data_IF_824094787947
#
_entry.id   IF_824094787947
#
_cell.length_a   1.000
_cell.length_b   1.000
_cell.length_c   1.000
_cell.angle_alpha   90.00
_cell.angle_beta   90.00
_cell.angle_gamma   90.00
#
_symmetry.space_group_name_H-M   'P 1'
#
loop_
_entity.id
_entity.type
_entity.pdbx_description
1 polymer ?
#
# COMPACT_ATOMS: atom_id res chain seq x y z
N UNK A 1 -4.70 -10.12 3.77
CA UNK A 1 -4.43 -8.89 3.48
C UNK A 1 -3.25 -8.52 2.29
N UNK A 2 -2.10 -8.38 3.43
CA UNK A 2 -0.68 -7.99 2.64
C UNK A 2 -1.09 -8.39 1.33
N UNK A 3 -1.03 -10.07 0.19
CA UNK A 3 -1.14 -10.41 -0.74
C UNK A 3 -2.07 -9.70 -1.61
N UNK A 4 -3.39 -9.23 -1.40
CA UNK A 4 -3.98 -8.57 -2.09
C UNK A 4 -3.84 -7.38 -2.87
N UNK A 5 -2.99 -6.55 -1.47
CA UNK A 5 -3.20 -4.81 -1.48
C UNK A 5 -1.27 -5.05 -2.60
N UNK A 6 -0.62 -5.59 -2.04
CA UNK A 6 0.47 -5.98 -2.87
C UNK A 6 0.35 -5.97 -4.08
N UNK A 7 -0.31 -6.90 -5.04
CA UNK A 7 -0.63 -7.04 -6.10
C UNK A 7 -1.45 -6.32 -6.96
N UNK A 8 -2.63 -5.61 -6.11
CA UNK A 8 -3.26 -4.18 -6.52
C UNK A 8 -2.25 -3.05 -7.19
N UNK A 9 -1.43 -2.76 -5.72
CA UNK A 9 -0.20 -2.06 -6.05
C UNK A 9 0.42 -2.02 -6.96
N UNK A 10 1.38 -3.55 -7.31
CA UNK A 10 1.74 -4.23 -8.14
C UNK A 10 1.21 -3.92 -9.66
N UNK A 11 0.19 -3.61 -10.20
CA UNK A 11 -0.53 -3.68 -11.41
C UNK A 11 -0.54 -1.96 -11.27
N UNK A 12 -0.71 -1.00 -10.86
CA UNK A 12 -0.94 0.31 -10.52
C UNK A 12 0.50 0.59 -10.55
N UNK A 13 1.19 0.57 -10.82
CA UNK A 13 3.34 0.52 -10.75
C UNK A 13 3.34 0.32 -12.21
N UNK A 14 3.18 -1.08 -12.37
CA UNK A 14 3.39 -1.59 -13.48
C UNK A 14 2.40 -0.49 -15.14
N UNK A 15 1.11 -0.24 -14.96
CA UNK A 15 0.75 0.43 -15.52
C UNK A 15 0.98 2.23 -15.61
N UNK A 16 1.60 2.15 -15.10
CA UNK A 16 1.98 4.05 -14.88
C UNK A 16 0.92 4.91 -13.94
N UNK A 17 -0.22 4.24 -13.26
CA UNK A 17 -0.98 4.35 -12.63
C UNK A 17 -1.18 5.12 -11.43
N UNK A 18 0.02 5.11 -10.86
CA UNK A 18 0.23 5.32 -9.05
C UNK A 18 -0.09 6.49 -9.36
N UNK A 19 -0.56 7.26 -8.99
CA UNK A 19 -0.45 8.80 -8.13
C UNK A 19 -0.17 9.37 -7.18
N UNK A 20 0.37 10.32 -6.66
CA UNK A 20 0.63 10.56 -5.67
C UNK A 20 -0.97 11.21 -4.61
N UNK A 21 -2.03 11.45 -5.22
CA UNK A 21 -3.49 11.08 -4.32
C UNK A 21 -3.85 10.10 -4.16
N UNK A 22 -3.55 8.65 -4.89
CA UNK A 22 -3.81 7.52 -4.70
C UNK A 22 -2.99 7.11 -3.30
N UNK A 23 -1.63 6.90 -3.36
CA UNK A 23 -0.54 6.41 -2.84
C UNK A 23 -1.04 7.18 -1.58
N UNK A 24 -1.05 8.69 -1.07
CA UNK A 24 -1.82 9.46 0.09
C UNK A 24 -2.81 8.88 0.78
N UNK A 25 -4.31 8.58 -0.06
CA UNK A 25 -5.17 7.54 -0.12
C UNK A 25 -4.58 5.86 0.51
N UNK A 26 -3.92 5.26 0.18
CA UNK A 26 -3.60 4.00 0.50
C UNK A 26 -2.74 3.73 2.19
N UNK A 27 -1.76 4.98 2.11
CA UNK A 27 -0.81 5.39 3.51
C UNK A 27 -1.96 5.04 4.58
N UNK A 28 -3.13 5.10 4.34
CA UNK A 28 -4.36 5.80 5.16
C UNK A 28 -5.08 4.55 5.44
N UNK A 29 -5.11 4.02 4.51
CA UNK A 29 -5.89 2.43 4.53
C UNK A 29 -4.68 1.26 5.09
N UNK A 30 -3.59 1.34 4.70
CA UNK A 30 -2.72 0.14 5.69
C UNK A 30 -2.40 0.78 6.53
N UNK A 31 -2.74 1.81 7.61
CA UNK A 31 -2.73 2.25 8.88
C UNK A 31 -3.28 1.61 9.61
N UNK A 32 -4.67 1.49 8.73
CA UNK A 32 -6.02 1.04 9.29
C UNK A 32 -5.70 -0.55 9.66
N UNK A 33 -5.20 -0.89 8.81
CA UNK A 33 -4.96 -2.45 8.75
C UNK A 33 -4.14 -2.87 9.66
N UNK A 34 -2.90 -2.30 10.00
CA UNK A 34 -1.55 -2.44 11.07
C UNK A 34 -2.86 -2.40 12.33
N UNK A 35 -3.42 -1.78 12.39
CA UNK A 35 -4.36 -1.39 13.88
C UNK A 35 -5.09 -2.21 14.02
N UNK A 36 -5.45 -2.62 12.88
CA UNK A 36 -6.53 -3.54 13.29
C UNK A 36 -5.55 -5.49 13.02
N UNK A 37 -4.21 -5.33 13.28
CA UNK A 37 -3.64 -6.34 13.50
C UNK A 37 -4.02 -7.46 11.46
N UNK A 38 -4.05 -6.54 10.90
CA UNK A 38 -4.57 -7.27 9.56
C UNK A 38 -3.18 -7.43 8.67
N UNK A 39 -2.04 -6.43 8.99
CA UNK A 39 -0.55 -7.08 8.37
C UNK A 39 0.16 -7.04 9.69
N UNK A 40 1.10 -7.34 9.46
CA UNK A 40 2.66 -6.94 10.34
C UNK A 40 3.20 -6.08 10.11
N UNK A 41 3.86 -5.25 11.50
CA UNK A 41 4.80 -4.61 11.07
C UNK A 41 5.47 -4.16 9.91
N UNK A 42 6.69 -5.47 9.64
CA UNK A 42 6.91 -5.56 8.41
C UNK A 42 6.29 -5.46 6.78
N UNK A 43 5.38 -6.00 7.05
CA UNK A 43 4.22 -6.14 5.94
C UNK A 43 3.34 -5.01 5.20
N UNK A 44 3.21 -4.23 6.53
CA UNK A 44 3.01 -2.67 6.74
C UNK A 44 3.92 -1.63 6.26
N UNK A 45 5.17 -1.63 6.36
CA UNK A 45 6.26 -0.94 5.71
C UNK A 45 6.48 -1.59 4.47
N UNK A 46 6.63 -2.48 3.69
CA UNK A 46 6.76 -2.90 2.13
C UNK A 46 5.49 -2.44 1.60
N UNK A 47 4.27 -2.50 1.69
CA UNK A 47 3.26 -2.08 1.50
C UNK A 47 3.52 -0.64 1.11
N UNK A 48 3.82 0.29 2.12
CA UNK A 48 3.92 1.80 2.66
C UNK A 48 5.12 2.05 1.63
N UNK A 49 6.41 1.48 1.26
CA UNK A 49 6.95 1.55 0.21
C UNK A 49 6.77 2.25 -1.46
N UNK A 50 6.16 0.93 -1.41
CA UNK A 50 5.41 0.46 -2.59
C UNK A 50 4.51 1.64 -3.08
N UNK A 51 3.77 2.83 -2.03
CA UNK A 51 2.60 3.44 -2.72
C UNK A 51 2.95 5.12 -2.43
N UNK A 52 4.40 5.03 -1.64
CA UNK A 52 5.24 6.44 -1.56
C UNK A 52 5.27 6.38 -2.99
N UNK A 53 5.30 7.71 -3.36
CA UNK A 53 5.86 8.20 -5.04
C UNK A 53 6.00 9.92 -4.63
N UNK A 54 7.20 10.33 -5.05
CA UNK A 54 7.90 11.64 -4.76
C UNK A 54 6.90 12.72 -5.82
#
# INVERSE_FOLDING_TARGET
MYETCKKQYERKIEKGTMTKEYGDKQVVYIGIFLMNELLTQEQYQELLEMVTVE
#
